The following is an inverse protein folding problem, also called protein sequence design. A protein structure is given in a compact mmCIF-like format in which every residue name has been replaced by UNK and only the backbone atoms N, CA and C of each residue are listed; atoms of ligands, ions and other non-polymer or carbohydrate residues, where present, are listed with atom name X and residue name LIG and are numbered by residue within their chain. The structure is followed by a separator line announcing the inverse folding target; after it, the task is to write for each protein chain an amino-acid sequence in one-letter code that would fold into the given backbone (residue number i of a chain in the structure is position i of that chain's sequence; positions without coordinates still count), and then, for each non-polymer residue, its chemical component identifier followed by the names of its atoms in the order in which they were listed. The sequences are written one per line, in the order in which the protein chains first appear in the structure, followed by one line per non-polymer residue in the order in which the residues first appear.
data_IF_578805631271
#
_entry.id   IF_578805631271
#
_cell.length_a   1.000
_cell.length_b   1.000
_cell.length_c   1.000
_cell.angle_alpha   90.00
_cell.angle_beta   90.00
_cell.angle_gamma   90.00
#
_symmetry.space_group_name_H-M   'P 1'
#
loop_
_entity.id
_entity.type
_entity.pdbx_description
1 polymer ?
#
# COMPACT_ATOMS: atom_id res chain seq x y z
N UNK A 1 -13.89 -25.47 2.95
CA UNK A 1 -13.79 -26.67 1.29
C UNK A 1 -12.42 -26.37 0.79
N UNK A 2 -11.63 -26.92 0.74
CA UNK A 2 -9.84 -26.37 -0.01
C UNK A 2 -10.14 -26.05 -1.37
N UNK A 3 -9.72 -25.80 -1.86
CA UNK A 3 -9.08 -26.14 -3.07
C UNK A 3 -7.47 -25.19 -3.56
N UNK A 4 -6.61 -26.13 -3.73
CA UNK A 4 -4.93 -26.20 -3.85
C UNK A 4 -4.88 -26.45 -5.27
N UNK A 5 -3.59 -25.43 -5.69
CA UNK A 5 -2.86 -25.70 -7.11
C UNK A 5 -1.96 -25.99 -6.82
N UNK A 6 -1.47 -27.44 -7.18
CA UNK A 6 -0.47 -27.98 -7.75
C UNK A 6 -0.16 -27.96 -8.48
N UNK A 7 1.66 -27.45 -8.97
CA UNK A 7 2.36 -27.16 -10.24
C UNK A 7 3.26 -28.64 -10.04
N UNK A 8 3.04 -29.06 -10.69
CA UNK A 8 4.13 -30.08 -11.18
C UNK A 8 5.41 -30.12 -12.03
N UNK A 9 6.74 -30.40 -11.35
CA UNK A 9 7.51 -30.08 -12.67
C UNK A 9 8.65 -31.20 -11.97
N UNK A 10 9.10 -32.38 -12.38
CA UNK A 10 9.37 -33.54 -12.33
C UNK A 10 11.14 -33.26 -12.49
N UNK A 11 12.31 -34.13 -11.38
CA UNK A 11 13.27 -34.76 -11.51
C UNK A 11 14.45 -34.15 -12.37
N UNK A 12 15.79 -34.89 -11.86
CA UNK A 12 16.42 -35.45 -11.01
C UNK A 12 17.19 -35.11 -9.97
N UNK A 13 17.47 -36.52 -9.21
CA UNK A 13 19.15 -36.06 -8.75
C UNK A 13 20.41 -37.16 -8.74
N UNK A 14 20.97 -36.13 -8.61
CA UNK A 14 22.04 -36.47 -8.13
C UNK A 14 23.69 -35.98 -7.09
N UNK A 15 24.22 -35.73 -6.49
CA UNK A 15 26.34 -35.69 -6.31
C UNK A 15 26.39 -34.79 -4.92
N UNK A 16 26.47 -34.58 -4.23
CA UNK A 16 27.58 -34.35 -3.09
C UNK A 16 28.79 -33.48 -3.76
N UNK A 17 28.85 -32.37 -2.97
CA UNK A 17 30.35 -32.16 -2.28
C UNK A 17 30.22 -31.31 -1.24
N UNK A 18 30.87 -31.46 0.27
CA UNK A 18 31.30 -30.24 1.09
C UNK A 18 31.79 -29.20 1.07
N UNK A 19 31.68 -28.06 1.51
CA UNK A 19 32.33 -27.08 1.47
C UNK A 19 32.77 -26.23 2.83
N UNK A 20 33.73 -25.57 3.48
CA UNK A 20 33.94 -25.40 4.53
C UNK A 20 33.33 -24.33 5.37
N UNK A 21 33.07 -24.66 6.37
CA UNK A 21 32.96 -23.48 7.97
C UNK A 21 33.89 -22.40 7.72
N UNK A 22 33.10 -21.17 7.94
CA UNK A 22 33.30 -19.89 7.67
C UNK A 22 32.97 -19.00 8.99
N UNK A 23 33.20 -18.22 9.79
CA UNK A 23 32.06 -18.47 10.76
C UNK A 23 31.34 -17.28 10.67
N UNK A 24 29.92 -17.46 11.28
CA UNK A 24 28.99 -16.76 11.73
C UNK A 24 29.76 -15.55 11.95
N UNK A 25 29.04 -14.10 10.85
CA UNK A 25 28.80 -13.14 11.00
C UNK A 25 27.91 -12.61 11.92
N UNK A 26 27.50 -12.14 12.90
CA UNK A 26 26.61 -11.68 14.33
C UNK A 26 25.24 -11.30 13.11
N UNK A 27 24.30 -12.01 13.35
CA UNK A 27 22.93 -10.94 12.33
C UNK A 27 23.11 -9.19 12.63
N UNK A 28 23.24 -8.66 12.29
CA UNK A 28 22.78 -7.46 12.38
C UNK A 28 21.14 -7.34 12.96
N UNK A 29 20.95 -6.10 14.17
CA UNK A 29 19.49 -5.94 14.21
C UNK A 29 18.42 -5.77 13.11
N UNK A 30 17.26 -6.36 13.23
CA UNK A 30 16.57 -6.42 12.25
C UNK A 30 15.72 -4.51 12.33
N UNK A 31 16.52 -3.67 11.31
CA UNK A 31 15.56 -2.15 11.87
C UNK A 31 14.04 -1.93 11.62
N UNK A 32 13.63 -3.10 11.34
CA UNK A 32 12.11 -3.43 10.62
C UNK A 32 10.68 -3.67 11.77
N UNK A 33 11.06 -4.24 12.84
CA UNK A 33 9.45 -4.37 13.84
C UNK A 33 8.88 -3.16 14.13
N UNK A 34 9.77 -2.00 14.08
CA UNK A 34 8.90 -1.03 15.26
C UNK A 34 8.29 -0.30 14.04
N UNK A 35 8.62 -0.37 13.02
CA UNK A 35 8.18 0.33 11.59
C UNK A 35 7.07 -0.24 10.96
N UNK A 36 7.09 -1.94 11.13
CA UNK A 36 6.20 -2.73 10.24
C UNK A 36 4.09 -2.32 11.93
N UNK A 37 4.57 -2.56 13.22
CA UNK A 37 3.54 -1.84 14.38
C UNK A 37 3.47 -0.76 13.80
N UNK A 38 3.93 0.33 13.79
CA UNK A 38 3.19 1.94 12.75
C UNK A 38 2.75 2.02 12.22
N UNK A 39 3.16 1.22 10.95
CA UNK A 39 2.40 1.13 9.75
C UNK A 39 0.47 0.62 9.71
N UNK A 40 0.76 -1.00 10.77
CA UNK A 40 -0.59 -1.72 10.93
C UNK A 40 -1.48 -0.66 11.54
N UNK A 41 -0.98 -0.09 12.72
CA UNK A 41 -2.05 1.06 13.29
C UNK A 41 -2.09 1.90 12.37
N UNK A 42 -1.37 2.71 11.71
CA UNK A 42 -2.27 3.64 10.90
C UNK A 42 -3.19 3.45 10.11
N UNK A 43 -2.94 2.10 8.91
CA UNK A 43 -3.32 1.79 8.47
C UNK A 43 -5.32 1.09 8.57
N UNK A 44 -5.11 0.30 9.91
CA UNK A 44 -6.00 0.20 10.59
C UNK A 44 -7.18 1.56 10.83
N UNK A 45 -6.20 2.62 12.03
CA UNK A 45 -6.92 3.67 12.05
C UNK A 45 -8.00 4.33 10.88
N UNK A 46 -6.95 4.05 9.70
CA UNK A 46 -7.44 4.74 8.46
C UNK A 46 -9.27 4.14 7.59
N UNK A 47 -8.62 2.88 7.84
CA UNK A 47 -9.79 1.54 6.96
C UNK A 47 -11.06 1.64 8.17
N UNK A 48 -10.64 2.09 9.69
CA UNK A 48 -11.93 1.92 10.74
C UNK A 48 -12.66 3.00 10.54
N UNK A 49 -11.45 4.42 10.23
CA UNK A 49 -12.41 5.47 10.14
C UNK A 49 -13.51 5.51 8.62
N UNK A 50 -12.41 5.02 7.71
CA UNK A 50 -13.61 4.47 6.15
C UNK A 50 -15.16 3.87 6.65
N UNK A 51 -14.82 2.76 7.21
CA UNK A 51 -16.39 1.68 7.83
C UNK A 51 -16.72 2.54 8.29
N UNK A 52 -16.83 3.49 9.55
CA UNK A 52 -17.33 4.11 9.97
C UNK A 52 -18.63 5.02 9.67
N UNK A 53 -18.05 5.74 8.49
CA UNK A 53 -18.36 6.77 7.45
C UNK A 53 -19.33 5.61 6.55
N UNK A 54 -18.96 4.54 5.81
CA UNK A 54 -19.68 3.85 5.02
C UNK A 54 -21.08 3.46 6.08
N UNK A 55 -20.99 2.98 7.12
CA UNK A 55 -22.13 2.53 7.95
C UNK A 55 -22.99 3.84 7.84
N UNK A 56 -22.63 4.91 8.26
CA UNK A 56 -23.53 6.10 8.60
C UNK A 56 -24.09 6.51 7.26
N UNK A 57 -23.13 5.87 6.01
CA UNK A 57 -23.78 6.52 4.76
C UNK A 57 -25.35 5.53 4.23
N UNK A 58 -25.04 4.29 5.01
CA UNK A 58 -26.02 3.26 4.73
C UNK A 58 -27.57 4.07 5.10
N UNK A 59 -26.83 4.71 6.39
CA UNK A 59 -28.39 4.69 7.15
C UNK A 59 -29.20 6.08 6.39
N UNK A 60 -28.32 6.97 5.65
CA UNK A 60 -28.97 8.12 5.11
C UNK A 60 -30.03 8.29 4.05
N UNK A 61 -31.15 9.59 3.95
CA UNK A 61 -31.70 9.71 2.54
C UNK A 61 -30.75 10.05 1.57
N UNK A 62 -31.67 10.07 -0.30
CA UNK A 62 -30.56 9.96 -1.06
C UNK A 62 -30.71 11.53 -1.70
N UNK A 63 -30.32 12.16 -2.54
CA UNK A 63 -29.80 13.41 -2.78
C UNK A 63 -30.95 14.14 -2.89
N UNK A 64 -32.22 13.40 -3.23
CA UNK A 64 -33.48 14.18 -3.73
C UNK A 64 -34.32 14.47 -2.09
N UNK A 65 -34.00 13.99 -1.09
CA UNK A 65 -34.63 13.98 0.02
C UNK A 65 -34.51 14.98 1.37
N UNK A 66 -33.24 15.87 0.80
CA UNK A 66 -32.08 16.95 1.73
C UNK A 66 -32.95 18.21 1.87
N UNK A 67 -33.19 18.85 2.38
CA UNK A 67 -32.94 20.67 2.40
C UNK A 67 -31.75 20.93 2.31
N UNK A 68 -31.70 22.21 1.81
CA UNK A 68 -30.56 22.63 1.15
C UNK A 68 -29.33 23.25 1.98
N UNK A 69 -29.31 22.75 3.37
CA UNK A 69 -29.03 23.37 4.65
C UNK A 69 -27.71 21.91 4.64
N UNK A 70 -28.90 20.78 4.18
CA UNK A 70 -28.56 19.23 4.96
C UNK A 70 -27.66 18.70 4.01
N UNK A 71 -27.73 19.21 2.40
CA UNK A 71 -26.63 19.60 1.11
C UNK A 71 -25.72 19.38 0.86
N UNK A 72 -25.07 20.30 1.53
CA UNK A 72 -23.40 20.56 1.62
C UNK A 72 -22.80 19.27 2.43
N UNK A 73 -23.62 18.85 3.28
CA UNK A 73 -22.79 18.40 4.47
C UNK A 73 -22.83 16.62 5.09
N UNK A 74 -24.13 16.05 4.15
CA UNK A 74 -24.77 14.92 4.62
C UNK A 74 -25.25 14.16 3.39
N UNK A 75 -25.64 14.17 2.22
CA UNK A 75 -25.44 13.61 0.71
C UNK A 75 -24.50 11.86 0.66
N UNK A 76 -25.21 11.06 0.62
CA UNK A 76 -24.28 10.13 0.13
C UNK A 76 -23.19 10.31 -1.01
N UNK A 77 -23.37 10.99 -1.64
CA UNK A 77 -22.07 11.74 -2.07
C UNK A 77 -21.02 12.28 -1.71
N UNK A 78 -21.15 13.42 -1.09
CA UNK A 78 -20.53 14.15 0.13
C UNK A 78 -19.83 13.12 0.81
N UNK A 79 -20.09 12.23 1.79
CA UNK A 79 -19.56 11.29 2.04
C UNK A 79 -19.05 9.95 1.73
N UNK A 80 -19.81 9.57 0.18
CA UNK A 80 -18.28 9.03 -0.78
C UNK A 80 -16.85 9.30 -0.71
N UNK A 81 -17.52 10.73 -1.21
CA UNK A 81 -15.68 11.66 -1.03
C UNK A 81 -14.97 11.83 -0.23
N UNK A 82 -15.46 10.91 1.58
CA UNK A 82 -14.85 11.16 2.51
C UNK A 82 -14.03 10.04 2.52
N UNK A 83 -15.03 9.04 2.51
CA UNK A 83 -14.61 8.02 2.37
C UNK A 83 -13.65 7.31 1.53
N UNK A 84 -13.37 7.57 0.29
CA UNK A 84 -12.12 8.42 -0.86
C UNK A 84 -11.26 8.43 0.09
N UNK A 85 -11.30 9.73 0.64
CA UNK A 85 -10.22 10.34 1.13
C UNK A 85 -9.57 9.28 2.41
N UNK A 86 -10.14 8.53 3.06
CA UNK A 86 -9.82 7.50 3.91
C UNK A 86 -9.06 6.31 3.51
N UNK A 87 -9.99 5.66 2.57
CA UNK A 87 -8.84 5.07 1.89
C UNK A 87 -7.98 5.47 0.56
N UNK A 88 -7.46 6.78 0.48
CA UNK A 88 -6.44 6.99 0.06
C UNK A 88 -5.37 7.09 1.16
N UNK A 89 -5.39 7.61 2.38
CA UNK A 89 -4.08 7.62 3.45
C UNK A 89 -4.50 6.05 3.42
N UNK A 90 -5.35 4.89 3.70
CA UNK A 90 -5.26 3.68 4.14
C UNK A 90 -4.13 3.35 2.95
N UNK A 91 -4.23 3.38 1.39
CA UNK A 91 -3.33 3.02 0.57
C UNK A 91 -2.00 3.76 1.02
N UNK A 92 -1.97 5.17 1.48
CA UNK A 92 -0.38 6.01 1.53
C UNK A 92 -0.07 5.30 2.72
N UNK A 93 -0.70 4.60 3.63
CA UNK A 93 -0.26 3.81 5.26
C UNK A 93 0.86 2.41 4.10
N UNK A 94 -0.12 1.64 3.55
CA UNK A 94 -0.38 0.31 3.26
C UNK A 94 1.10 0.26 1.98
N UNK A 95 1.51 2.00 1.74
CA UNK A 95 2.28 1.81 0.46
C UNK A 95 4.24 1.86 1.88
N UNK A 96 4.15 2.11 2.67
CA UNK A 96 5.33 2.06 3.81
C UNK A 96 5.65 1.26 3.52
N UNK A 97 7.10 0.40 3.39
CA UNK A 97 7.70 -0.51 3.29
C UNK A 97 9.26 -0.62 3.16
N UNK A 98 9.71 -1.37 4.00
CA UNK A 98 11.68 -1.52 3.35
C UNK A 98 11.72 -2.07 1.71
N UNK A 99 11.19 -1.93 0.95
CA UNK A 99 10.68 -1.96 -0.31
C UNK A 99 11.19 -0.10 -0.99
N UNK A 100 10.31 0.44 -0.65
CA UNK A 100 10.11 1.97 -0.35
C UNK A 100 11.38 2.50 0.00
N UNK A 101 11.84 2.46 1.08
CA UNK A 101 12.90 2.81 1.56
C UNK A 101 13.74 2.45 0.42
N UNK A 102 14.14 1.49 0.37
CA UNK A 102 15.22 0.66 -0.76
C UNK A 102 15.50 1.59 -2.13
N UNK A 103 14.09 1.59 -2.44
CA UNK A 103 13.81 2.96 -3.72
C UNK A 103 14.23 4.26 -3.11
N UNK A 104 13.71 4.20 -2.25
CA UNK A 104 14.55 6.29 -2.01
C UNK A 104 15.71 6.17 -1.94
N UNK A 105 16.41 5.19 -1.46
CA UNK A 105 18.13 5.22 -1.30
C UNK A 105 18.44 5.30 -2.41
N UNK A 106 17.94 4.27 -3.59
CA UNK A 106 18.46 4.27 -4.74
C UNK A 106 18.71 5.22 -5.49
N UNK A 107 17.20 6.04 -5.43
CA UNK A 107 16.82 7.28 -5.89
C UNK A 107 18.05 8.75 -5.79
N UNK A 108 18.11 8.50 -3.94
CA UNK A 108 19.17 9.69 -3.68
C UNK A 108 20.95 9.34 -4.22
N UNK A 109 21.02 8.02 -4.30
CA UNK A 109 22.49 7.72 -5.00
C UNK A 109 22.57 7.94 -6.35
N UNK A 110 21.42 7.93 -6.99
CA UNK A 110 21.60 8.34 -8.53
C UNK A 110 21.50 9.70 -9.08
N UNK A 111 21.16 10.31 -7.64
CA UNK A 111 21.04 12.13 -8.01
C UNK A 111 22.30 12.02 -7.92
N UNK A 112 23.22 11.62 -6.42
CA UNK A 112 24.05 11.97 -5.88
C UNK A 112 25.76 11.56 -7.35
N UNK A 113 25.37 10.78 -8.07
CA UNK A 113 26.21 10.43 -8.94
C UNK A 113 25.82 11.24 -10.08
N UNK A 114 24.52 12.20 -10.23
CA UNK A 114 24.39 13.16 -11.26
C UNK A 114 24.95 14.22 -11.17
N UNK A 115 24.82 14.92 -9.56
CA UNK A 115 25.09 15.96 -9.03
C UNK A 115 26.71 15.82 -9.22
N UNK A 116 27.72 14.77 -8.95
CA UNK A 116 28.76 14.53 -9.05
C UNK A 116 29.72 14.37 -10.23
N UNK A 117 28.85 13.90 -11.45
CA UNK A 117 28.94 13.85 -12.92
C UNK A 117 29.04 15.79 -13.34
N UNK A 118 28.11 16.42 -12.62
CA UNK A 118 28.22 18.16 -13.45
C UNK A 118 29.01 18.74 -12.77
N UNK A 119 29.77 18.35 -11.35
CA UNK A 119 30.75 18.78 -10.30
C UNK A 119 31.99 18.59 -11.21
N UNK A 120 31.82 17.06 -11.77
CA UNK A 120 33.65 16.68 -12.52
C UNK A 120 33.55 17.55 -13.56
N UNK A 121 32.84 17.49 -14.50
CA UNK A 121 32.82 18.61 -15.87
C UNK A 121 33.24 20.22 -15.80
N UNK A 122 32.77 20.10 -14.17
CA UNK A 122 33.19 21.77 -13.69
C UNK A 122 34.27 21.77 -13.54
N UNK A 123 34.95 21.00 -12.83
CA UNK A 123 36.43 20.73 -12.42
C UNK A 123 37.73 20.41 -13.46
N UNK A 124 36.91 19.73 -14.63
CA UNK A 124 37.89 19.52 -15.65
C UNK A 124 37.74 20.88 -16.11
N UNK A 125 36.50 21.55 -16.61
CA UNK A 125 37.04 23.32 -17.29
C UNK A 125 38.05 23.43 -16.73
N UNK A 126 37.72 23.62 -14.88
CA UNK A 126 38.39 24.71 -14.44
C UNK A 126 39.82 24.29 -13.96
N UNK A 127 40.06 23.26 -14.44
CA UNK A 127 41.95 22.64 -14.73
C UNK A 127 42.62 22.80 -15.43
N UNK A 128 42.03 23.78 -16.35
CA UNK A 128 42.74 23.59 -17.84
C UNK A 128 42.77 25.51 -17.54
N UNK A 129 42.28 26.58 -16.93
CA UNK A 129 42.82 27.47 -16.56
C UNK A 129 43.35 27.59 -15.18
N UNK A 130 43.46 26.53 -13.97
CA UNK A 130 44.11 26.66 -13.42
C UNK A 130 45.28 26.56 -13.12
N UNK A 131 46.29 27.15 -12.11
CA UNK A 131 48.01 27.64 -12.26
C UNK A 131 48.46 25.90 -11.76
N UNK A 132 49.85 25.94 -12.30
CA UNK A 132 50.31 24.59 -11.57
C UNK A 132 50.97 25.00 -10.36
N UNK A 133 51.35 26.10 -10.17
CA UNK A 133 51.68 26.46 -8.47
C UNK A 133 51.23 27.42 -8.36
N UNK A 134 50.65 27.58 -6.99
CA UNK A 134 50.73 29.33 -6.26
C UNK A 134 50.54 28.74 -4.68
N UNK A 135 51.05 30.52 -4.21
CA UNK A 135 51.37 30.37 -2.96
C UNK A 135 49.72 31.26 -2.13
N UNK A 136 48.85 31.63 -2.37
CA UNK A 136 47.72 31.70 -2.42
C UNK A 136 46.68 30.26 -1.74
N UNK A 137 46.43 30.25 -0.71
CA UNK A 137 45.66 29.13 -0.02
C UNK A 137 43.96 29.24 -0.98
N UNK A 138 43.58 30.52 -1.48
CA UNK A 138 42.26 30.38 -1.75
C UNK A 138 42.61 30.09 -3.38
N UNK A 139 43.27 29.89 -4.21
CA UNK A 139 43.46 29.03 -5.49
C UNK A 139 43.73 27.95 -5.34
N UNK A 140 42.83 27.14 -5.62
CA UNK A 140 43.06 25.52 -6.28
C UNK A 140 44.32 25.30 -7.61
N UNK A 141 45.13 24.44 -7.37
CA UNK A 141 46.10 24.44 -8.65
C UNK A 141 45.83 23.41 -9.47
N UNK A 142 46.39 23.34 -10.64
CA UNK A 142 45.81 22.00 -11.27
C UNK A 142 45.95 20.30 -11.08
N UNK A 143 47.05 20.51 -9.28
CA UNK A 143 46.97 18.80 -9.06
C UNK A 143 45.72 19.32 -7.74
N UNK A 144 44.81 20.39 -7.53
CA UNK A 144 43.89 20.18 -6.75
C UNK A 144 43.02 20.18 -7.03
N UNK A 145 42.81 20.41 -8.55
CA UNK A 145 41.44 20.25 -9.41
C UNK A 145 41.90 18.57 -9.85
N UNK A 146 43.04 17.88 -9.87
CA UNK A 146 42.92 16.36 -10.13
C UNK A 146 42.36 15.48 -9.02
N UNK A 147 43.17 16.22 -7.75
CA UNK A 147 42.68 15.76 -6.44
C UNK A 147 40.62 15.32 -6.38
N UNK A 148 40.44 16.66 -6.54
CA UNK A 148 38.74 16.81 -6.34
C UNK A 148 37.98 15.90 -7.90
N UNK A 149 38.52 15.75 -9.32
CA UNK A 149 38.20 14.57 -9.77
C UNK A 149 38.44 13.48 -9.55
N UNK A 150 39.43 13.05 -9.02
CA UNK A 150 39.65 11.95 -8.85
C UNK A 150 38.94 11.52 -7.56
N UNK A 151 39.00 12.23 -6.39
CA UNK A 151 37.52 12.08 -5.83
C UNK A 151 36.47 11.74 -5.93
N UNK A 152 36.04 12.71 -6.72
CA UNK A 152 34.53 12.65 -7.43
C UNK A 152 33.89 11.60 -8.49
N UNK A 153 35.52 10.89 -8.61
CA UNK A 153 35.56 9.45 -9.73
C UNK A 153 35.12 8.33 -8.53
N UNK A 154 35.99 8.36 -7.51
CA UNK A 154 36.02 7.23 -6.40
C UNK A 154 33.95 7.66 -5.75
N UNK A 155 33.38 8.86 -5.59
CA UNK A 155 32.16 8.73 -5.40
C UNK A 155 31.56 8.21 -6.45
N UNK A 156 31.47 7.89 -7.25
CA UNK A 156 30.43 7.51 -8.57
C UNK A 156 30.63 6.45 -8.21
N UNK A 157 31.58 5.45 -8.17
CA UNK A 157 32.30 4.03 -7.94
C UNK A 157 31.19 3.26 -6.76
N UNK A 158 31.90 4.32 -5.68
CA UNK A 158 31.24 3.73 -4.59
C UNK A 158 29.41 4.24 -4.29
N UNK A 159 29.10 4.89 -5.01
CA UNK A 159 27.64 5.12 -5.55
C UNK A 159 26.44 3.72 -6.04
N UNK A 160 27.65 3.44 -7.25
CA UNK A 160 27.31 2.81 -8.16
C UNK A 160 27.41 1.25 -7.58
N UNK A 161 28.63 0.98 -6.76
CA UNK A 161 28.37 -0.40 -6.12
C UNK A 161 27.14 -0.45 -5.00
N UNK A 162 27.00 0.61 -3.95
CA UNK A 162 25.89 0.51 -3.15
C UNK A 162 24.85 0.53 -3.94
N UNK A 163 24.12 1.22 -5.01
CA UNK A 163 22.99 1.11 -6.19
C UNK A 163 23.04 -0.64 -6.17
N UNK A 164 23.70 -1.39 -7.22
CA UNK A 164 23.82 -3.03 -6.82
C UNK A 164 23.39 -3.20 -5.91
N UNK A 165 23.86 -3.27 -4.56
CA UNK A 165 23.89 -3.73 -3.39
C UNK A 165 22.39 -3.29 -2.89
N UNK A 166 21.77 -2.30 -2.81
CA UNK A 166 20.52 -2.25 -2.56
C UNK A 166 19.14 -2.61 -3.90
N UNK A 167 19.74 -2.71 -5.50
CA UNK A 167 19.11 -3.37 -6.13
C UNK A 167 18.64 -5.31 -5.64
N UNK A 168 19.95 -5.61 -5.44
CA UNK A 168 20.16 -6.97 -5.14
C UNK A 168 19.35 -7.45 -3.94
N UNK A 169 19.43 -6.30 -2.42
CA UNK A 169 18.20 -6.21 -1.57
C UNK A 169 16.69 -5.87 -1.84
N UNK A 170 16.67 -5.31 -3.04
CA UNK A 170 15.12 -5.03 -3.57
C UNK A 170 14.60 -6.48 -4.15
N UNK A 171 15.45 -6.74 -5.09
CA UNK A 171 14.82 -8.40 -5.81
C UNK A 171 14.17 -8.97 -4.46
N UNK A 172 15.44 -9.32 -3.85
CA UNK A 172 15.53 -10.52 -2.30
C UNK A 172 13.50 -9.85 -1.71
N UNK A 173 13.37 -8.73 -1.40
CA UNK A 173 12.26 -8.12 -0.73
C UNK A 173 10.99 -8.32 -1.61
N UNK A 174 11.24 -7.83 -2.91
CA UNK A 174 10.54 -8.08 -3.97
C UNK A 174 9.73 -9.70 -4.46
N UNK A 175 10.88 -10.62 -4.32
CA UNK A 175 10.59 -11.91 -4.47
C UNK A 175 9.76 -12.46 -2.92
N UNK A 176 9.93 -11.99 -1.73
CA UNK A 176 9.20 -12.12 -0.89
C UNK A 176 7.99 -11.82 -0.75
N UNK A 177 7.32 -11.25 -1.28
CA UNK A 177 6.43 -10.79 -1.62
C UNK A 177 5.68 -11.29 -2.88
N UNK A 178 5.88 -12.56 -3.50
CA UNK A 178 5.98 -13.24 -4.22
C UNK A 178 5.88 -12.71 -5.86
N UNK A 179 6.82 -11.17 -5.53
CA UNK A 179 6.86 -11.05 -7.39
C UNK A 179 8.54 -11.38 -7.33
N UNK A 180 8.54 -12.02 -8.29
CA UNK A 180 10.08 -13.19 -9.41
C UNK A 180 10.29 -12.46 -10.07
N UNK A 181 10.87 -10.80 -10.17
CA UNK A 181 11.93 -10.15 -10.96
C UNK A 181 13.22 -10.64 -11.37
N UNK A 182 13.12 -11.02 -12.38
CA UNK A 182 14.59 -11.05 -12.59
C UNK A 182 15.34 -9.28 -12.30
N UNK A 183 16.81 -9.42 -12.10
CA UNK A 183 17.59 -8.54 -11.96
C UNK A 183 17.57 -7.39 -13.29
N UNK A 184 16.98 -7.89 -14.70
CA UNK A 184 17.09 -6.83 -15.56
C UNK A 184 15.83 -5.76 -15.44
N UNK A 185 14.90 -6.81 -15.00
CA UNK A 185 13.30 -6.39 -14.90
C UNK A 185 13.33 -5.32 -13.72
N UNK A 186 14.02 -5.81 -12.70
CA UNK A 186 14.19 -4.54 -11.50
C UNK A 186 14.80 -3.48 -12.04
N UNK A 187 16.15 -3.43 -13.13
CA UNK A 187 16.45 -2.22 -13.13
C UNK A 187 15.67 -1.14 -14.22
N UNK A 188 15.06 -2.29 -15.47
CA UNK A 188 13.48 -1.42 -16.37
C UNK A 188 12.22 -0.85 -15.45
N UNK A 189 12.32 -1.33 -14.04
CA UNK A 189 11.02 -1.23 -13.28
C UNK A 189 11.67 0.10 -12.44
N UNK A 190 12.81 0.30 -12.02
CA UNK A 190 13.65 1.31 -11.09
C UNK A 190 14.47 2.61 -12.15
N UNK A 191 14.08 2.65 -13.61
CA UNK A 191 14.62 3.22 -14.88
C UNK A 191 13.14 3.79 -15.40
N UNK A 192 12.03 3.11 -15.37
CA UNK A 192 10.42 3.47 -15.33
C UNK A 192 10.03 4.80 -14.72
N UNK A 193 9.75 5.76 -15.29
CA UNK A 193 8.93 6.51 -15.01
C UNK A 193 7.68 6.16 -14.00
N UNK A 194 6.80 5.18 -14.50
CA UNK A 194 5.71 4.77 -13.55
C UNK A 194 5.90 3.27 -13.46
N UNK A 195 7.33 2.88 -13.11
CA UNK A 195 7.65 1.62 -12.28
C UNK A 195 7.77 2.13 -10.96
N UNK A 196 7.42 3.50 -10.39
CA UNK A 196 7.34 3.71 -9.19
C UNK A 196 5.81 3.82 -8.29
N UNK A 197 4.92 4.21 -9.61
CA UNK A 197 4.07 3.87 -9.20
C UNK A 197 3.37 2.07 -9.35
N UNK A 198 3.69 1.33 -10.21
CA UNK A 198 3.50 0.02 -10.39
C UNK A 198 4.40 -0.90 -9.16
N UNK A 199 5.24 -0.73 -8.44
CA UNK A 199 5.84 -0.89 -7.14
C UNK A 199 4.99 -0.51 -6.30
N UNK A 200 4.59 0.86 -6.25
CA UNK A 200 3.98 1.37 -5.10
C UNK A 200 2.19 0.54 -4.79
N UNK A 201 1.30 0.43 -5.96
CA UNK A 201 0.73 -0.73 -6.18
C UNK A 201 0.83 -1.72 -5.82
N UNK A 202 1.91 -2.46 -6.19
CA UNK A 202 2.35 -4.05 -5.23
C UNK A 202 2.86 -3.91 -4.17
N UNK A 203 3.72 -3.13 -3.72
CA UNK A 203 3.77 -3.05 -2.15
C UNK A 203 2.56 -3.11 -1.38
N UNK A 204 1.33 -2.28 -1.91
CA UNK A 204 0.46 -2.09 -1.09
C UNK A 204 -0.54 -3.31 -1.23
N UNK A 205 -0.47 -3.89 -2.49
CA UNK A 205 -1.45 -5.11 -2.65
C UNK A 205 -0.44 -6.00 -1.39
N UNK A 206 0.70 -6.23 -1.47
CA UNK A 206 1.21 -7.44 -0.64
C UNK A 206 0.74 -7.27 0.97
N UNK A 207 1.15 -5.81 1.74
CA UNK A 207 0.81 -5.46 2.71
C UNK A 207 -0.82 -5.24 3.29
N UNK A 208 -1.61 -5.01 1.90
CA UNK A 208 -3.15 -5.35 1.76
C UNK A 208 -3.56 -6.75 2.17
N UNK A 209 -2.62 -7.93 1.82
CA UNK A 209 -3.14 -9.25 2.26
C UNK A 209 -2.19 -9.73 3.04
N UNK A 210 -1.30 -9.01 3.73
CA UNK A 210 -0.62 -9.44 5.23
C UNK A 210 -1.79 -8.60 5.98
N UNK A 211 -2.36 -8.28 6.07
CA UNK A 211 -3.05 -7.15 6.97
C UNK A 211 -4.84 -7.86 7.08
N UNK A 212 -5.23 -8.04 6.02
CA UNK A 212 -5.97 -9.23 6.25
C UNK A 212 -5.85 -10.62 6.41
N UNK A 213 -5.16 -11.45 6.27
CA UNK A 213 -4.45 -12.63 6.95
C UNK A 213 -4.87 -13.06 8.43
N UNK A 214 -4.00 -11.37 9.11
CA UNK A 214 -3.86 -11.32 10.54
C UNK A 214 -5.05 -10.82 10.92
N UNK A 215 -6.14 -9.75 10.61
CA UNK A 215 -7.17 -9.67 10.51
C UNK A 215 -8.03 -11.12 10.83
N UNK A 216 -8.06 -11.85 9.86
CA UNK A 216 -8.70 -13.42 9.61
C UNK A 216 -7.87 -13.97 11.07
N UNK A 217 -6.64 -14.25 11.32
CA UNK A 217 -6.47 -14.86 12.48
C UNK A 217 -6.95 -14.37 14.01
N UNK A 218 -7.06 -13.37 14.16
CA UNK A 218 -7.47 -12.36 15.15
C UNK A 218 -9.20 -12.62 15.46
N UNK A 219 -9.65 -12.70 14.38
CA UNK A 219 -11.39 -13.09 14.42
C UNK A 219 -11.11 -14.26 14.39
N UNK A 220 -10.80 -15.38 14.38
CA UNK A 220 -10.86 -17.04 14.64
C UNK A 220 -10.31 -17.14 16.15
N UNK A 221 -9.43 -16.05 16.95
CA UNK A 221 -9.30 -16.46 17.76
C UNK A 221 -10.30 -16.29 19.01
N UNK A 222 -10.95 -15.01 18.61
CA UNK A 222 -12.04 -14.24 19.16
C UNK A 222 -13.38 -14.96 19.51
N UNK A 223 -13.59 -16.38 18.79
CA UNK A 223 -14.13 -17.58 19.34
C UNK A 223 -15.93 -17.00 18.80
N UNK A 224 -15.95 -16.44 18.11
CA UNK A 224 -17.47 -16.15 17.82
C UNK A 224 -18.37 -14.89 18.33
N UNK A 225 -17.55 -13.59 18.84
CA UNK A 225 -18.17 -12.57 19.02
C UNK A 225 -18.31 -11.84 17.52
N UNK A 226 -19.82 -11.55 18.01
CA UNK A 226 -20.10 -11.20 16.49
C UNK A 226 -20.01 -9.76 16.47
N UNK A 227 -19.69 -8.87 17.75
CA UNK A 227 -19.25 -7.45 17.64
C UNK A 227 -17.77 -7.34 16.85
N UNK A 228 -16.63 -8.11 17.58
CA UNK A 228 -15.45 -8.55 16.60
C UNK A 228 -15.46 -8.93 15.15
N UNK A 229 -16.45 -9.86 14.88
CA UNK A 229 -16.53 -10.35 13.28
C UNK A 229 -17.09 -9.10 12.61
N UNK A 230 -17.95 -8.03 12.92
CA UNK A 230 -18.37 -7.09 12.24
C UNK A 230 -17.25 -6.38 11.97
N UNK A 231 -16.95 -5.94 13.20
CA UNK A 231 -16.01 -5.16 13.02
C UNK A 231 -14.40 -5.32 11.85
N UNK A 232 -14.53 -7.02 11.72
CA UNK A 232 -13.20 -7.19 10.91
C UNK A 232 -13.78 -7.75 9.73
N UNK A 233 -15.21 -7.89 9.47
CA UNK A 233 -15.67 -8.04 7.94
C UNK A 233 -16.15 -6.53 7.30
N UNK A 234 -16.12 -5.35 8.00
CA UNK A 234 -16.01 -4.24 7.62
C UNK A 234 -14.74 -3.43 7.30
N UNK A 235 -13.79 -3.90 8.18
CA UNK A 235 -12.21 -3.23 7.72
C UNK A 235 -11.53 -4.46 6.81
N UNK A 236 -12.23 -5.43 6.83
CA UNK A 236 -11.80 -6.11 5.45
C UNK A 236 -12.62 -5.82 3.91
N UNK A 237 -13.52 -5.15 3.86
CA UNK A 237 -14.28 -4.87 2.67
C UNK A 237 -14.04 -3.38 2.70
N UNK A 238 -13.31 -2.38 3.92
CA UNK A 238 -12.73 -1.13 3.00
C UNK A 238 -11.35 -1.11 2.90
N UNK A 239 -10.75 -2.12 3.09
CA UNK A 239 -9.36 -3.03 2.68
C UNK A 239 -9.64 -3.49 0.87
N UNK A 240 -10.56 -3.63 0.41
CA UNK A 240 -10.37 -3.96 -0.64
C UNK A 240 -11.23 -2.92 -1.60
N UNK A 241 -12.20 -2.00 -0.80
CA UNK A 241 -12.58 -0.56 -2.08
C UNK A 241 -11.23 0.11 -1.85
N UNK A 242 -9.94 0.12 -0.76
CA UNK A 242 -8.29 0.81 -1.25
C UNK A 242 -7.94 0.18 -2.00
N UNK A 243 -7.89 -1.32 -2.69
CA UNK A 243 -7.51 -1.92 -3.61
C UNK A 243 -7.87 -1.50 -4.93
N UNK A 244 -9.26 -1.32 -4.84
CA UNK A 244 -9.51 -1.24 -6.35
C UNK A 244 -9.55 -0.15 -6.41
N UNK A 245 -9.63 1.45 -5.64
CA UNK A 245 -9.45 2.36 -6.19
C UNK A 245 -7.96 2.88 -6.61
N UNK A 246 -6.75 2.07 -5.66
CA UNK A 246 -5.74 2.19 -6.51
C UNK A 246 -5.17 1.83 -7.53
N UNK A 247 -5.67 0.45 -7.86
CA UNK A 247 -6.10 -0.03 -9.09
C UNK A 247 -6.38 0.58 -10.57
N UNK A 248 -7.42 1.74 -10.50
CA UNK A 248 -8.09 2.16 -10.97
C UNK A 248 -7.34 3.67 -11.38
N UNK A 249 -6.33 4.29 -10.38
CA UNK A 249 -5.90 5.07 -10.14
C UNK A 249 -4.65 4.91 -11.10
N UNK A 250 -3.96 3.93 -11.17
CA UNK A 250 -2.98 3.48 -12.11
C UNK A 250 -3.32 3.67 -13.01
N UNK A 251 -4.68 3.07 -13.72
CA UNK A 251 -4.96 2.74 -15.30
C UNK A 251 -5.19 4.56 -15.43
N UNK A 252 -5.50 5.44 -14.70
CA UNK A 252 -5.98 6.39 -14.94
C UNK A 252 -4.43 7.43 -15.38
N UNK A 253 -3.81 7.20 -14.69
CA UNK A 253 -2.38 7.88 -14.49
C UNK A 253 -1.91 7.48 -16.55
N UNK A 254 -1.56 6.34 -16.32
CA UNK A 254 -1.33 5.70 -17.54
C UNK A 254 -2.33 6.27 -18.81
N UNK A 255 -3.69 6.48 -18.60
CA UNK A 255 -4.06 6.74 -19.91
C UNK A 255 -4.04 8.42 -19.87
N UNK A 256 -4.10 9.29 -18.78
CA UNK A 256 -3.98 10.28 -19.01
C UNK A 256 -2.84 11.75 -18.71
N UNK A 257 -1.74 10.91 -18.27
CA UNK A 257 -0.46 11.22 -17.91
C UNK A 257 0.56 10.95 -18.57
N UNK A 258 0.87 9.29 -18.79
CA UNK A 258 2.16 8.81 -19.05
C UNK A 258 1.32 8.53 -20.92
N UNK A 259 0.87 8.34 -21.00
CA UNK A 259 0.22 8.07 -22.54
C UNK A 259 0.52 9.18 -23.66
N UNK A 260 0.50 10.06 -22.91
CA UNK A 260 0.34 11.70 -23.90
C UNK A 260 1.91 12.37 -23.45
N UNK A 261 2.44 12.16 -22.86
CA UNK A 261 4.05 12.32 -22.70
C UNK A 261 4.88 11.52 -23.36
N UNK A 262 4.31 10.11 -23.89
CA UNK A 262 5.49 9.04 -24.39
C UNK A 262 5.15 9.34 -25.89
N UNK A 263 3.84 9.75 -26.17
CA UNK A 263 3.20 10.32 -27.15
C UNK A 263 4.33 11.35 -27.92
N UNK A 264 4.39 12.41 -26.98
CA UNK A 264 4.66 13.60 -26.78
C UNK A 264 6.61 13.37 -27.36
N UNK A 265 6.84 12.81 -26.50
CA UNK A 265 8.74 12.33 -26.70
C UNK A 265 8.76 11.31 -28.39
N UNK A 266 8.02 10.53 -28.82
CA UNK A 266 7.37 9.69 -30.03
C UNK A 266 7.40 11.01 -31.61
N UNK A 267 6.74 11.87 -31.09
CA UNK A 267 6.29 12.84 -31.91
C UNK A 267 7.47 14.51 -32.20
N UNK A 268 8.41 14.42 -30.93
CA UNK A 268 9.65 15.02 -31.13
C UNK A 268 10.83 14.25 -31.72
N UNK A 269 11.20 13.26 -31.43
CA UNK A 269 11.60 12.58 -31.75
C UNK A 269 12.11 12.80 -33.22
N UNK A 270 10.47 12.11 -34.01
CA UNK A 270 10.50 11.79 -35.38
C UNK A 270 10.84 13.16 -35.88
N UNK A 271 9.80 14.29 -35.75
CA UNK A 271 10.28 15.90 -35.90
C UNK A 271 11.81 16.21 -36.38
N UNK A 272 12.63 16.09 -34.83
CA UNK A 272 14.19 15.95 -34.86
C UNK A 272 14.56 15.08 -36.17
N UNK A 273 14.42 13.92 -36.22
CA UNK A 273 15.04 13.32 -37.36
C UNK A 273 14.59 13.54 -38.65
N UNK A 274 13.23 14.55 -39.00
CA UNK A 274 12.77 14.85 -40.27
C UNK A 274 13.93 15.97 -40.75
N UNK A 275 13.86 17.06 -39.75
CA UNK A 275 14.65 18.53 -39.77
C UNK A 275 15.92 18.05 -39.96
N UNK A 276 16.54 16.83 -39.32
CA UNK A 276 18.24 16.68 -39.25
C UNK A 276 18.44 16.05 -40.54
N UNK A 277 17.23 15.17 -40.94
CA UNK A 277 17.38 14.86 -43.04
C UNK A 277 17.40 16.09 -43.70
N UNK A 278 16.52 17.13 -43.67
CA UNK A 278 16.28 18.56 -44.40
C UNK A 278 17.81 18.88 -44.04
N UNK A 279 18.35 19.24 -43.22
CA UNK A 279 19.56 20.03 -42.45
C UNK A 279 20.47 19.10 -43.33
N UNK A 280 20.57 18.26 -43.61
CA UNK A 280 21.47 17.49 -44.46
C UNK A 280 21.27 17.41 -46.00
N UNK A 281 19.71 17.66 -46.39
CA UNK A 281 19.57 18.16 -47.72
C UNK A 281 20.04 19.78 -48.09
N UNK A 282 19.90 20.49 -47.40
CA UNK A 282 20.85 22.06 -46.98
C UNK A 282 21.63 22.21 -47.32
N UNK A 283 22.82 21.09 -47.03
CA UNK A 283 24.22 21.13 -47.24
C UNK A 283 24.80 21.67 -45.69
N UNK A 284 23.72 21.05 -44.37
CA UNK A 284 24.79 21.18 -43.10
C UNK A 284 25.59 19.86 -43.06
N UNK A 285 25.94 19.60 -42.39
CA UNK A 285 27.41 18.53 -41.57
C UNK A 285 26.72 17.03 -41.33
N UNK A 286 27.01 16.20 -42.64
CA UNK A 286 26.26 14.98 -42.64
C UNK A 286 26.72 14.04 -41.19
N UNK A 287 28.06 14.42 -40.68
CA UNK A 287 28.28 13.21 -39.79
C UNK A 287 27.52 13.77 -38.55
N UNK A 288 27.45 15.26 -38.08
CA UNK A 288 26.70 15.20 -37.19
C UNK A 288 25.01 15.37 -36.90
N UNK A 289 24.60 15.74 -38.08
CA UNK A 289 23.44 15.13 -38.44
C UNK A 289 22.81 13.73 -37.86
N UNK A 290 23.51 13.15 -38.80
CA UNK A 290 23.48 11.35 -39.01
C UNK A 290 23.41 11.35 -37.25
N UNK A 291 24.24 11.62 -36.63
CA UNK A 291 24.91 10.94 -35.34
C UNK A 291 23.51 11.54 -34.34
N UNK A 292 22.76 12.64 -34.89
CA UNK A 292 21.44 13.55 -34.21
C UNK A 292 20.63 12.31 -34.72
N UNK A 293 20.90 11.69 -36.05
CA UNK A 293 19.30 11.36 -36.32
C UNK A 293 19.16 9.51 -35.88
N UNK A 294 20.59 9.29 -35.62
CA UNK A 294 20.78 7.71 -34.74
C UNK A 294 20.35 8.13 -33.29
N UNK A 295 20.51 9.30 -32.31
CA UNK A 295 20.18 9.50 -31.19
C UNK A 295 18.62 9.05 -30.96
N UNK A 296 18.18 10.20 -32.02
CA UNK A 296 16.41 10.61 -32.11
C UNK A 296 15.68 9.19 -32.62
N UNK A 297 16.70 8.39 -33.31
CA UNK A 297 15.75 6.96 -33.44
C UNK A 297 15.85 6.02 -32.34
N UNK A 298 17.28 6.17 -31.39
CA UNK A 298 17.37 5.21 -30.13
C UNK A 298 16.17 6.08 -29.28
N UNK A 299 16.06 7.15 -28.85
CA UNK A 299 14.94 7.35 -28.26
C UNK A 299 13.55 7.09 -28.70
N UNK A 300 13.47 7.13 -30.01
CA UNK A 300 12.00 6.78 -30.42
C UNK A 300 11.89 5.20 -30.12
N UNK A 301 12.75 4.12 -30.50
CA UNK A 301 12.74 3.09 -30.21
C UNK A 301 12.60 2.72 -28.59
N UNK A 302 13.23 3.46 -27.53
CA UNK A 302 13.18 3.56 -26.26
C UNK A 302 11.62 4.38 -25.78
N UNK A 303 11.12 5.17 -26.24
CA UNK A 303 9.91 5.32 -25.91
C UNK A 303 8.56 4.70 -26.21
N UNK A 304 8.86 3.61 -27.23
CA UNK A 304 7.91 2.91 -27.89
C UNK A 304 7.80 1.25 -26.94
N UNK A 305 8.75 1.19 -26.96
CA UNK A 305 8.88 0.14 -25.87
C UNK A 305 8.52 -0.10 -24.62
N UNK A 306 8.77 1.57 -23.98
CA UNK A 306 8.32 1.54 -22.68
C UNK A 306 7.16 1.69 -22.82
N UNK A 307 6.40 2.68 -24.32
CA UNK A 307 5.01 2.66 -24.25
C UNK A 307 4.14 1.12 -24.24
N UNK A 308 4.43 0.14 -24.51
CA UNK A 308 3.90 -0.96 -25.24
C UNK A 308 4.48 -2.29 -23.60
N UNK A 309 5.36 -1.80 -23.00
CA UNK A 309 5.23 -2.44 -21.45
C UNK A 309 4.28 -1.69 -20.11
N UNK A 310 3.62 -0.53 -20.78
CA UNK A 310 2.81 0.54 -19.70
C UNK A 310 1.31 -0.55 -20.71
N UNK A 311 1.08 -0.43 -21.50
CA UNK A 311 0.25 -1.10 -21.77
C UNK A 311 -0.63 -2.24 -21.36
N UNK A 312 0.72 -3.28 -21.17
CA UNK A 312 0.65 -4.90 -20.61
C UNK A 312 0.30 -4.71 -19.12
N UNK A 313 1.07 -3.57 -18.41
CA UNK A 313 0.70 -3.63 -16.77
C UNK A 313 -0.32 -2.80 -16.74
N UNK A 314 -0.65 -1.84 -17.66
CA UNK A 314 -2.09 -1.40 -17.92
C UNK A 314 -3.56 -2.64 -17.37
N UNK A 315 -3.57 -3.38 -18.65
CA UNK A 315 -4.12 -4.64 -18.73
C UNK A 315 -4.20 -5.41 -17.60
N UNK A 316 -3.48 -5.51 -17.29
CA UNK A 316 -2.99 -6.57 -15.93
C UNK A 316 -3.89 -6.04 -14.84
N UNK A 317 -3.43 -4.61 -14.44
CA UNK A 317 -4.30 -3.60 -13.23
C UNK A 317 -5.89 -3.44 -13.44
N UNK A 318 -6.27 -3.63 -15.11
CA UNK A 318 -7.69 -3.62 -15.03
C UNK A 318 -8.17 -5.48 -14.75
N UNK A 319 -7.26 -5.85 -15.10
CA UNK A 319 -7.77 -7.80 -14.89
C UNK A 319 -7.88 -7.42 -13.01
N UNK A 320 -7.08 -7.36 -12.50
CA UNK A 320 -6.85 -7.25 -10.86
C UNK A 320 -7.87 -6.47 -10.52
N UNK A 321 -8.41 -5.42 -10.78
CA UNK A 321 -9.47 -4.70 -10.61
C UNK A 321 -10.73 -5.37 -10.72
N UNK A 322 -11.49 -5.83 -11.72
CA UNK A 322 -12.27 -6.08 -12.25
C UNK A 322 -12.50 -7.63 -10.94
N UNK A 323 -11.42 -8.20 -10.87
CA UNK A 323 -11.46 -9.52 -9.99
C UNK A 323 -11.74 -8.88 -8.54
N UNK A 324 -10.96 -7.70 -8.21
CA UNK A 324 -11.07 -6.96 -6.70
C UNK A 324 -13.00 -6.65 -6.07
N UNK A 325 -13.35 -5.96 -7.63
CA UNK A 325 -14.67 -5.89 -7.43
C UNK A 325 -15.93 -6.91 -7.11
N UNK A 326 -15.49 -8.17 -7.81
CA UNK A 326 -16.25 -9.31 -7.25
C UNK A 326 -15.91 -9.68 -5.92
N UNK A 327 -14.78 -9.63 -5.49
CA UNK A 327 -14.11 -9.72 -3.73
C UNK A 327 -15.03 -8.69 -3.36
N UNK A 328 -14.84 -7.43 -3.66
CA UNK A 328 -15.93 -6.85 -2.87
C UNK A 328 -17.55 -6.92 -2.91
N UNK A 329 -18.57 -7.36 -3.92
CA UNK A 329 -19.90 -7.41 -3.69
C UNK A 329 -19.75 -8.68 -2.68
N UNK A 330 -18.76 -9.83 -2.36
CA UNK A 330 -18.94 -11.28 -1.71
C UNK A 330 -18.77 -10.30 -0.19
N UNK A 331 -17.73 -9.26 -0.02
CA UNK A 331 -17.51 -9.15 1.25
C UNK A 331 -18.50 -8.24 1.58
N UNK A 332 -19.11 -7.25 0.93
CA UNK A 332 -20.76 -6.50 1.26
C UNK A 332 -21.54 -7.16 1.58
N UNK A 333 -21.52 -8.65 1.11
CA UNK A 333 -22.89 -9.49 1.22
C UNK A 333 -22.67 -9.99 2.84
N UNK A 334 -21.35 -10.71 2.99
CA UNK A 334 -20.39 -10.60 3.78
C UNK A 334 -20.81 -10.21 5.21
N UNK A 335 -20.38 -9.03 5.18
CA UNK A 335 -20.20 -7.76 6.04
C UNK A 335 -21.80 -7.42 6.27
N UNK A 336 -22.80 -7.03 5.63
CA UNK A 336 -24.26 -6.77 5.55
C UNK A 336 -24.86 -8.42 6.63
N UNK A 337 -24.42 -9.42 6.71
CA UNK A 337 -25.13 -10.75 6.86
C UNK A 337 -24.29 -10.84 8.92
N UNK A 338 -23.20 -10.99 8.95
CA UNK A 338 -23.10 -10.61 9.65
C UNK A 338 -23.38 -9.02 11.10
N UNK A 339 -23.75 -8.08 10.06
CA UNK A 339 -24.09 -6.64 10.92
C UNK A 339 -25.22 -6.76 11.24
N UNK A 340 -25.99 -7.72 10.22
CA UNK A 340 -27.88 -8.46 10.25
C UNK A 340 -27.90 -9.33 11.80
N UNK A 341 -26.91 -9.99 11.63
CA UNK A 341 -26.71 -11.47 13.06
C UNK A 341 -26.61 -10.44 14.25
N UNK A 342 -25.64 -9.83 14.78
CA UNK A 342 -25.24 -8.56 15.18
C UNK A 342 -26.50 -8.11 15.95
N UNK A 343 -27.10 -6.88 15.37
CA UNK A 343 -28.12 -6.49 15.33
C UNK A 343 -29.62 -7.25 16.02
N UNK A 344 -29.83 -8.23 15.42
CA UNK A 344 -30.67 -9.17 16.19
C UNK A 344 -30.12 -9.97 17.45
N UNK A 345 -29.09 -10.23 17.28
CA UNK A 345 -28.59 -10.55 18.77
C UNK A 345 -28.46 -9.28 20.00
N UNK A 346 -28.18 -8.44 19.87
CA UNK A 346 -28.77 -6.96 20.47
C UNK A 346 -29.83 -6.97 20.79
N UNK A 347 -31.38 -6.90 19.85
CA UNK A 347 -32.15 -6.91 20.06
C UNK A 347 -32.87 -8.48 21.23
N UNK A 348 -32.66 -9.56 21.07
CA UNK A 348 -32.88 -10.35 21.58
C UNK A 348 -32.35 -10.71 23.00
N UNK A 349 -31.02 -9.68 23.26
CA UNK A 349 -30.41 -9.17 24.68
C UNK A 349 -30.94 -8.51 25.16
N UNK A 350 -31.60 -7.36 24.64
CA UNK A 350 -32.66 -6.37 25.22
C UNK A 350 -33.84 -6.99 25.23
N UNK A 351 -34.71 -7.73 24.80
CA UNK A 351 -35.60 -8.06 25.34
C UNK A 351 -35.64 -9.08 26.19
N UNK A 352 -34.59 -10.18 26.82
CA UNK A 352 -34.30 -11.10 27.72
C UNK A 352 -33.76 -10.34 28.81
N UNK A 353 -33.23 -8.76 28.56
CA UNK A 353 -33.02 -8.23 30.43
C UNK A 353 -34.34 -7.79 30.39
N UNK A 354 -35.13 -7.20 29.62
CA UNK A 354 -36.63 -6.71 29.44
C UNK A 354 -37.87 -7.65 30.45
N UNK A 355 -37.37 -8.88 29.92
CA UNK A 355 -38.26 -9.73 29.94
C UNK A 355 -37.92 -10.69 31.89
N UNK A 356 -36.62 -10.06 32.04
CA UNK A 356 -35.85 -10.75 33.26
C UNK A 356 -36.53 -9.94 34.44
N UNK A 357 -36.56 -8.34 33.90
CA UNK A 357 -36.98 -7.44 34.96
C UNK A 357 -38.44 -7.45 34.91
N UNK A 358 -39.30 -7.90 33.90
CA UNK A 358 -40.77 -8.01 34.55
C UNK A 358 -41.15 -9.15 35.26
N UNK A 359 -40.00 -10.28 34.89
CA UNK A 359 -40.59 -11.58 36.21
C UNK A 359 -40.11 -11.43 37.11
N UNK A 360 -39.13 -10.47 37.31
CA UNK A 360 -38.95 -10.39 39.10
C UNK A 360 -39.82 -9.37 39.79
N UNK A 361 -41.05 -8.96 38.84
CA UNK A 361 -42.39 -8.37 39.36
C UNK A 361 -43.21 -9.39 39.58
N UNK A 362 -43.50 -10.38 39.10
CA UNK A 362 -44.42 -11.34 39.73
C UNK A 362 -44.59 -10.99 41.23
N UNK A 363 -45.65 -10.91 41.47
CA UNK A 363 -46.57 -10.69 42.69
C UNK A 363 -45.63 -12.43 43.46
N UNK A 364 -45.69 -12.06 44.93
CA UNK A 364 -45.45 -12.98 45.93
C UNK A 364 -46.37 -13.90 45.96
N UNK A 365 -46.88 -15.21 45.86
CA UNK A 365 -48.11 -15.69 46.01
C UNK A 365 -49.04 -15.49 47.60
N UNK A 366 -50.12 -14.96 47.82
CA UNK A 366 -50.57 -14.26 49.05
C UNK A 366 -50.35 -15.39 49.94
N UNK A 367 -49.65 -15.79 51.13
CA UNK A 367 -49.76 -16.64 52.34
C UNK A 367 -51.16 -16.41 53.01
N UNK A 368 -51.52 -17.72 52.79
CA UNK A 368 -52.79 -17.88 53.58
C UNK A 368 -52.40 -17.50 54.83
N UNK A 369 -53.51 -16.25 55.77
CA UNK A 369 -53.30 -15.79 56.80
C UNK A 369 -53.69 -17.24 57.96
N UNK A 370 -52.62 -17.16 58.29
CA UNK A 370 -52.64 -18.10 59.56
C UNK A 370 -52.72 -17.48 60.48
N UNK A 371 -53.91 -17.51 61.00
CA UNK A 371 -54.10 -16.65 62.57
C UNK A 371 -54.13 -17.35 63.67
N UNK A 372 -52.20 -17.50 63.97
CA UNK A 372 -51.78 -18.48 64.90
C UNK A 372 -52.36 -17.30 66.29
N UNK A 373 -51.87 -16.45 66.11
CA UNK A 373 -52.39 -15.23 66.92
C UNK A 373 -53.27 -15.16 67.60
N UNK A 374 -54.59 -15.70 66.92
CA UNK A 374 -55.67 -15.35 67.42
C UNK A 374 -56.53 -16.77 67.98
N UNK A 375 -55.37 -18.03 67.47
CA UNK A 375 -55.66 -19.22 68.49
C UNK A 375 -55.28 -18.91 70.14
N UNK A 376 -54.02 -18.52 69.84
CA UNK A 376 -53.59 -18.41 71.74
C UNK A 376 -54.54 -17.25 72.49
N UNK A 377 -54.93 -16.56 71.84
CA UNK A 377 -55.47 -15.63 72.44
C UNK A 377 -56.93 -16.08 72.89
N UNK A 378 -57.54 -17.16 72.39
CA UNK A 378 -58.84 -17.67 72.42
C UNK A 378 -58.52 -18.87 73.15
N UNK A 379 -57.21 -19.37 72.95
CA UNK A 379 -57.12 -20.70 74.33
C UNK A 379 -56.59 -19.77 75.20
N UNK A 380 -56.02 -19.03 75.54
CA UNK A 380 -55.90 -18.01 76.73
C UNK A 380 -57.43 -17.50 77.61
N UNK A 381 -57.97 -16.76 76.66
CA UNK A 381 -59.74 -16.75 77.32
C UNK A 381 -60.37 -17.51 77.68
N UNK A 382 -59.82 -18.97 77.08
CA UNK A 382 -60.81 -20.34 77.18
C UNK A 382 -59.97 -20.80 78.70
N UNK A 383 -58.84 -20.89 79.12
CA UNK A 383 -58.48 -20.90 80.01
C UNK A 383 -58.29 -20.35 81.45
N UNK A 384 -58.83 -18.97 81.04
CA UNK A 384 -59.63 -17.79 82.03
C UNK A 384 -60.70 -18.45 82.64
N UNK A 385 -61.63 -18.70 81.77
CA UNK A 385 -63.04 -19.16 81.80
C UNK A 385 -63.49 -20.87 82.23
N UNK A 386 -62.30 -21.51 82.44
CA UNK A 386 -62.64 -22.46 83.23
C UNK A 386 -61.83 -22.82 84.63
N UNK A 387 -61.21 -21.48 84.82
CA UNK A 387 -61.57 -21.43 86.41
C UNK A 387 -62.61 -20.59 87.10
#
# INVERSE_FOLDING_TARGET
VCIGLYLVAASPQSGWSQTPSTPAAKPGQIPDEDKIEAFFEDAHEALDSALELFDDSQKRPEKGDLAFYDFLSRTKESQSRKVEGYLDAAGEALGISSISTRRQRIADLRQTIDETQRNLTTYKRKRISAPNKTYNPLITTKAGYDDKIQAGKETIILAEEEINAEKDRLVRDLARIGMELDAESVDELLESITGDEFVRVTIIFDNAKRFAAELERLTNESGEDLEAAKQYYGIYLMLLHTMSRLQQKFVENVDEVYFPKLDGFIDQARQNMNEAEEAIRQGGDKQILRNNIASNQLTYDAAILYKDGLREQRRQMLEANEACKKNILTAENTYKTVALSKDLSDLMAVSRRAFDSISGLTIPDLRPFQNEKMRDALSEITRELRK
#
